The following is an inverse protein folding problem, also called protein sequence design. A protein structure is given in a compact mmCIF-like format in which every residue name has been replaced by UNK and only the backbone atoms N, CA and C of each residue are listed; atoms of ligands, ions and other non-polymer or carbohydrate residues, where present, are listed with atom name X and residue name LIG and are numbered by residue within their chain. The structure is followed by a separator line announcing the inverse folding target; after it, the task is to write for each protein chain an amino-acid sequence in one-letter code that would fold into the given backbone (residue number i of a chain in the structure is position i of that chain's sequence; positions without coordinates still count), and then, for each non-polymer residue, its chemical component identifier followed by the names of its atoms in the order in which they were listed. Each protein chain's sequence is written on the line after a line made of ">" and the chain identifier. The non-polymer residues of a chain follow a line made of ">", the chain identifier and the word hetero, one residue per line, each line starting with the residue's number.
data_IF_949009627916
#
_entry.id   IF_949009627916
#
_cell.length_a   1.000
_cell.length_b   1.000
_cell.length_c   1.000
_cell.angle_alpha   90.00
_cell.angle_beta   90.00
_cell.angle_gamma   90.00
#
_symmetry.space_group_name_H-M   'P 1'
#
loop_
_entity.id
_entity.type
_entity.pdbx_description
1 polymer ?
#
# COMPACT_ATOMS: atom_id res chain seq x y z
N UNK A 1 17.36 -3.43 -21.52
CA UNK A 1 17.07 -3.97 -19.88
C UNK A 1 15.55 -3.58 -19.74
N UNK A 2 14.67 -4.48 -19.41
CA UNK A 2 13.27 -4.26 -18.90
C UNK A 2 13.29 -3.17 -17.91
N UNK A 3 13.01 -1.84 -18.07
CA UNK A 3 12.47 -0.95 -16.71
C UNK A 3 11.35 -1.74 -15.76
N UNK A 4 12.41 -2.35 -14.80
CA UNK A 4 10.84 -2.86 -13.96
C UNK A 4 10.48 -1.77 -13.27
N UNK A 5 8.87 -1.47 -13.69
CA UNK A 5 7.83 -0.83 -13.37
C UNK A 5 7.79 -0.23 -11.16
N UNK A 6 9.17 0.64 -11.13
CA UNK A 6 8.65 1.05 -9.16
C UNK A 6 7.57 0.41 -8.60
N UNK A 7 6.49 0.71 -8.94
CA UNK A 7 5.20 0.55 -8.45
C UNK A 7 4.69 -0.84 -8.51
N UNK A 8 5.00 -1.61 -9.72
CA UNK A 8 5.10 -3.45 -9.72
C UNK A 8 5.81 -3.44 -8.78
N UNK A 9 6.82 -3.44 -8.82
CA UNK A 9 8.10 -4.34 -8.20
C UNK A 9 7.69 -3.87 -6.29
N UNK A 10 7.47 -2.95 -5.75
CA UNK A 10 6.58 -2.27 -4.22
C UNK A 10 5.49 -3.29 -3.89
N UNK A 11 4.41 -3.07 -4.77
CA UNK A 11 3.46 -3.79 -4.99
C UNK A 11 3.60 -5.33 -4.15
N UNK A 12 4.52 -6.16 -5.33
CA UNK A 12 4.87 -7.49 -4.90
C UNK A 12 5.52 -7.33 -4.03
N UNK A 13 6.53 -7.06 -3.30
CA UNK A 13 7.42 -7.11 -2.00
C UNK A 13 6.27 -6.66 -0.85
N UNK A 14 5.03 -5.84 -0.84
CA UNK A 14 4.30 -5.62 0.10
C UNK A 14 3.36 -7.06 -0.03
N UNK A 15 2.99 -7.20 -1.43
CA UNK A 15 2.23 -8.71 -1.31
C UNK A 15 2.73 -9.96 -0.78
N UNK A 16 3.68 -10.79 -0.85
CA UNK A 16 4.65 -11.05 -0.13
C UNK A 16 4.72 -11.23 1.32
N UNK A 17 5.02 -9.83 1.76
CA UNK A 17 4.98 -9.75 3.30
C UNK A 17 3.85 -9.77 4.01
N UNK A 18 2.48 -9.77 3.22
CA UNK A 18 1.24 -9.72 3.43
C UNK A 18 1.05 -11.51 3.80
N UNK A 19 1.40 -11.99 2.57
CA UNK A 19 1.11 -13.62 2.63
C UNK A 19 1.99 -14.49 4.07
N UNK A 20 2.84 -13.67 3.73
CA UNK A 20 3.92 -14.43 5.22
C UNK A 20 2.92 -14.02 6.40
N UNK A 21 2.11 -12.73 6.81
CA UNK A 21 1.64 -12.42 8.35
C UNK A 21 0.44 -13.17 8.02
N UNK A 22 -0.44 -13.56 6.86
CA UNK A 22 -1.75 -14.38 6.60
C UNK A 22 -1.14 -15.81 7.07
N UNK A 23 -0.02 -16.51 6.71
CA UNK A 23 0.69 -17.16 7.51
C UNK A 23 0.75 -17.56 8.86
N UNK A 24 1.25 -16.46 9.52
CA UNK A 24 1.90 -16.73 10.35
C UNK A 24 0.32 -16.24 11.67
N UNK A 25 -0.79 -16.07 11.09
CA UNK A 25 -2.01 -15.50 11.66
C UNK A 25 -2.58 -17.32 11.39
N UNK A 26 -2.69 -17.63 10.48
CA UNK A 26 -3.50 -18.99 10.26
C UNK A 26 -2.69 -20.04 10.83
N UNK A 27 -1.10 -19.56 11.30
CA UNK A 27 -0.18 -20.34 12.04
C UNK A 27 -1.05 -20.33 13.86
N UNK A 28 -1.00 -18.93 14.04
CA UNK A 28 -1.06 -19.55 15.62
C UNK A 28 -2.29 -19.35 15.76
N UNK A 29 -3.44 -19.15 15.11
CA UNK A 29 -4.97 -19.64 15.59
C UNK A 29 -5.31 -21.23 15.00
N UNK A 30 -4.10 -22.32 14.08
CA UNK A 30 -4.21 -23.37 14.64
C UNK A 30 -3.51 -24.01 15.84
N UNK A 31 -2.27 -23.35 16.26
CA UNK A 31 -1.79 -23.82 17.67
C UNK A 31 -2.51 -23.43 18.89
N UNK A 32 -3.55 -22.44 18.94
CA UNK A 32 -4.73 -21.80 19.74
C UNK A 32 -5.93 -23.03 19.58
N UNK A 33 -6.25 -23.28 18.67
CA UNK A 33 -7.94 -24.04 18.38
C UNK A 33 -7.18 -25.26 18.13
N UNK A 34 -6.12 -25.98 17.77
CA UNK A 34 -5.63 -27.64 17.12
C UNK A 34 -6.50 -27.30 16.37
N UNK A 35 -6.98 -26.51 15.18
CA UNK A 35 -7.97 -27.10 14.12
C UNK A 35 -7.60 -25.90 13.19
N UNK A 36 -7.25 -26.36 11.93
CA UNK A 36 -7.24 -25.14 10.40
C UNK A 36 -8.77 -24.47 10.50
N UNK A 37 -9.48 -23.89 10.58
CA UNK A 37 -10.54 -23.26 10.28
C UNK A 37 -10.24 -22.19 9.11
N UNK A 38 -10.83 -22.98 8.24
CA UNK A 38 -11.24 -22.17 6.52
C UNK A 38 -11.51 -20.88 6.66
N UNK A 39 -12.64 -20.37 7.67
CA UNK A 39 -12.84 -19.08 7.84
C UNK A 39 -11.75 -18.09 8.42
N UNK A 40 -10.70 -18.51 9.05
CA UNK A 40 -9.07 -17.53 9.52
C UNK A 40 -8.85 -17.55 8.36
N UNK A 41 -8.49 -18.30 7.40
CA UNK A 41 -7.64 -18.42 6.29
C UNK A 41 -8.17 -17.07 5.34
N UNK A 42 -9.76 -17.30 4.58
CA UNK A 42 -10.59 -16.36 3.84
C UNK A 42 -10.67 -14.96 4.91
N UNK A 43 -10.39 -14.71 6.13
CA UNK A 43 -10.39 -13.45 7.16
C UNK A 43 -9.27 -12.93 6.60
N UNK A 44 -8.18 -13.56 6.80
CA UNK A 44 -6.79 -13.24 6.62
C UNK A 44 -6.39 -12.55 5.12
N UNK A 45 -7.01 -13.65 4.06
CA UNK A 45 -6.73 -13.13 2.40
C UNK A 45 -7.82 -11.78 2.03
N UNK A 46 -8.52 -11.79 2.64
CA UNK A 46 -9.57 -11.03 2.46
C UNK A 46 -8.54 -9.15 3.08
N UNK A 47 -8.44 -9.35 4.52
CA UNK A 47 -7.69 -8.46 4.88
C UNK A 47 -6.29 -8.11 3.98
N UNK A 48 -5.67 -8.95 3.63
CA UNK A 48 -4.36 -8.70 2.83
C UNK A 48 -4.51 -8.72 1.38
N UNK A 49 -6.09 -8.45 0.88
CA UNK A 49 -6.47 -8.48 -0.73
C UNK A 49 -6.73 -6.59 -0.36
N UNK A 50 -7.45 -6.26 0.46
CA UNK A 50 -7.79 -5.02 0.72
C UNK A 50 -6.64 -4.05 1.02
N UNK A 51 -5.24 -4.14 1.58
CA UNK A 51 -4.27 -3.73 2.01
C UNK A 51 -3.53 -3.39 0.61
N UNK A 52 -3.40 -4.90 -0.20
CA UNK A 52 -2.96 -4.68 -1.53
C UNK A 52 -3.07 -4.27 -2.41
N UNK A 53 -4.28 -3.94 -2.46
CA UNK A 53 -5.63 -3.37 -3.88
C UNK A 53 -5.54 -1.58 -3.40
N UNK A 54 -5.46 -1.53 -1.87
CA UNK A 54 -5.30 -0.21 -1.61
C UNK A 54 -3.91 0.41 -2.10
N UNK A 55 -2.91 -0.08 -1.49
CA UNK A 55 -1.68 -0.04 -2.23
C UNK A 55 -1.50 0.27 -3.55
N UNK A 56 -1.84 -0.51 -3.84
CA UNK A 56 -1.91 -0.43 -6.04
C UNK A 56 -2.60 0.78 -6.23
N UNK A 57 -3.56 0.96 -5.91
CA UNK A 57 -4.15 1.93 -6.14
C UNK A 57 -3.53 3.77 -5.62
N UNK A 58 -3.53 3.37 -4.75
CA UNK A 58 -2.43 4.67 -4.08
C UNK A 58 -1.43 5.20 -5.40
N UNK A 59 -0.50 4.15 -5.33
CA UNK A 59 0.86 3.98 -5.95
C UNK A 59 0.19 4.61 -7.59
N UNK A 60 -0.85 3.62 -7.89
CA UNK A 60 -1.11 3.98 -9.53
C UNK A 60 -1.25 5.52 -9.78
N UNK A 61 -2.01 5.62 -8.46
CA UNK A 61 -2.36 7.11 -8.43
C UNK A 61 -1.43 8.23 -8.17
N UNK A 62 -0.83 8.26 -7.58
CA UNK A 62 0.61 8.67 -7.75
C UNK A 62 1.18 9.24 -8.53
N UNK A 63 1.58 7.88 -9.54
CA UNK A 63 2.36 7.84 -10.51
C UNK A 63 1.61 8.65 -11.91
N UNK A 64 0.17 8.54 -11.82
CA UNK A 64 -0.35 9.60 -13.07
C UNK A 64 -0.33 10.60 -13.04
N UNK A 65 -0.35 11.12 -11.48
CA UNK A 65 -0.42 12.62 -11.03
C UNK A 65 1.05 13.02 -11.57
N UNK A 66 2.06 12.52 -11.20
CA UNK A 66 3.27 12.50 -11.50
C UNK A 66 4.03 12.93 -13.08
N UNK A 67 3.35 12.07 -13.59
CA UNK A 67 3.49 11.69 -15.30
C UNK A 67 2.54 13.10 -15.73
N UNK A 68 1.65 13.33 -15.22
CA UNK A 68 0.72 14.71 -15.55
C UNK A 68 1.64 16.35 -15.28
N UNK A 69 2.08 16.32 -14.05
CA UNK A 69 2.73 17.45 -13.43
C UNK A 69 4.19 17.37 -14.67
N UNK A 70 4.74 16.26 -15.31
CA UNK A 70 5.72 16.15 -16.13
C UNK A 70 5.85 16.74 -17.31
N UNK A 71 4.81 16.51 -17.90
CA UNK A 71 3.86 16.52 -19.38
C UNK A 71 3.43 18.59 -19.81
N UNK A 72 3.01 18.54 -18.52
CA UNK A 72 1.91 19.95 -18.32
C UNK A 72 3.82 20.70 -18.35
N UNK A 73 4.61 20.70 -17.25
CA UNK A 73 5.92 21.54 -17.45
C UNK A 73 6.72 21.35 -19.04
N UNK A 74 6.87 20.04 -19.31
CA UNK A 74 7.15 20.38 -20.64
C UNK A 74 7.32 21.10 -21.68
N UNK A 75 5.73 21.54 -21.97
CA UNK A 75 4.67 22.36 -22.81
C UNK A 75 5.23 24.01 -22.93
N UNK A 76 5.58 24.56 -22.31
CA UNK A 76 5.74 26.05 -22.13
C UNK A 76 6.99 26.38 -21.60
N UNK A 77 7.75 27.08 -22.50
CA UNK A 77 8.34 28.33 -21.67
C UNK A 77 8.06 28.76 -21.28
N UNK A 78 8.02 28.90 -19.78
CA UNK A 78 7.32 29.72 -18.64
C UNK A 78 9.08 30.47 -18.14
N UNK A 79 8.28 31.84 -18.01
CA UNK A 79 9.44 32.42 -16.81
C UNK A 79 8.80 32.15 -15.54
N UNK A 80 9.91 32.75 -14.36
CA UNK A 80 9.90 31.83 -13.27
C UNK A 80 8.95 32.07 -12.50
N UNK A 81 7.90 33.49 -12.56
CA UNK A 81 7.41 33.43 -11.96
C UNK A 81 5.41 32.79 -12.20
N UNK A 82 5.52 32.56 -13.59
CA UNK A 82 5.20 31.56 -14.12
C UNK A 82 4.96 30.34 -13.55
N UNK A 83 6.15 29.49 -13.45
CA UNK A 83 6.58 28.23 -12.80
C UNK A 83 6.15 28.00 -11.19
N UNK A 84 6.70 29.62 -10.67
CA UNK A 84 6.40 29.76 -9.13
C UNK A 84 4.83 29.50 -8.67
N UNK A 85 3.79 29.94 -9.82
CA UNK A 85 2.54 29.98 -9.51
C UNK A 85 2.08 28.79 -10.12
N UNK A 86 2.43 28.17 -10.82
CA UNK A 86 2.18 26.68 -11.57
C UNK A 86 2.23 25.63 -10.27
N UNK A 87 3.74 25.76 -9.62
CA UNK A 87 4.21 24.92 -8.52
C UNK A 87 3.09 24.94 -7.50
N UNK A 88 2.81 26.19 -7.39
CA UNK A 88 2.22 26.64 -6.03
C UNK A 88 0.38 25.87 -6.35
N UNK A 89 -0.20 25.94 -7.42
CA UNK A 89 -1.37 25.89 -7.89
C UNK A 89 -1.30 24.06 -8.07
N UNK A 90 -0.69 23.52 -8.23
CA UNK A 90 -0.09 22.37 -8.71
C UNK A 90 0.07 21.47 -7.48
N UNK A 91 0.83 21.70 -6.66
CA UNK A 91 1.04 21.40 -5.22
C UNK A 91 -0.24 21.74 -3.95
N UNK A 92 -1.10 22.41 -4.35
CA UNK A 92 -2.35 22.63 -3.67
C UNK A 92 -3.75 21.08 -4.05
N UNK A 93 -3.48 20.71 -5.57
CA UNK A 93 -4.18 20.23 -5.91
C UNK A 93 -3.63 18.86 -5.94
N UNK A 94 -2.67 18.42 -6.03
CA UNK A 94 -1.76 17.36 -5.26
C UNK A 94 -2.28 17.05 -3.88
N UNK A 95 -1.99 18.04 -2.85
CA UNK A 95 -2.74 17.59 -1.32
C UNK A 95 -4.00 17.91 -1.21
N UNK A 96 -4.27 18.05 -1.99
CA UNK A 96 -6.02 17.58 -2.11
C UNK A 96 -6.40 16.29 -2.41
N UNK A 97 -6.02 15.93 -3.49
CA UNK A 97 -6.39 14.28 -3.88
C UNK A 97 -5.52 13.23 -3.69
N UNK A 98 -4.06 13.90 -3.00
CA UNK A 98 -3.80 12.50 -1.48
C UNK A 98 -4.55 12.69 -0.36
N UNK A 99 -5.27 13.44 0.11
CA UNK A 99 -6.07 14.12 1.27
C UNK A 99 -7.43 12.68 0.97
N UNK A 100 -7.97 13.33 0.15
CA UNK A 100 -9.10 12.70 -0.92
C UNK A 100 -8.96 10.78 -0.30
N UNK A 101 -7.89 10.56 -1.41
CA UNK A 101 -7.57 9.31 -1.09
C UNK A 101 -6.92 8.61 0.14
N UNK A 102 -6.29 9.56 0.87
CA UNK A 102 -6.09 8.92 2.22
C UNK A 102 -7.75 8.58 3.08
N UNK A 103 -8.20 9.69 2.81
CA UNK A 103 -9.61 9.73 3.47
C UNK A 103 -10.33 8.03 3.00
N UNK A 104 -10.71 7.65 2.02
CA UNK A 104 -11.25 6.60 0.57
C UNK A 104 -10.83 5.41 1.61
N UNK A 105 -9.14 5.60 1.88
CA UNK A 105 -8.12 4.08 1.88
C UNK A 105 -8.75 4.03 3.59
N UNK A 106 -8.77 5.16 4.48
CA UNK A 106 -8.95 5.13 5.86
C UNK A 106 -10.52 4.53 5.87
N UNK A 107 -11.70 4.95 5.41
CA UNK A 107 -13.24 4.40 5.08
C UNK A 107 -12.72 3.10 4.89
N UNK A 108 -12.18 2.11 3.80
CA UNK A 108 -12.35 0.95 2.97
C UNK A 108 -11.71 0.35 4.10
N UNK A 109 -10.53 0.62 5.18
CA UNK A 109 -9.82 -0.47 6.06
C UNK A 109 -11.38 -0.20 7.35
N UNK A 110 -11.58 0.79 7.56
CA UNK A 110 -12.37 0.49 8.36
C UNK A 110 -13.45 0.00 8.16
N UNK A 111 -14.35 0.06 7.08
CA UNK A 111 -15.57 -0.74 6.55
C UNK A 111 -15.25 -2.55 6.61
N UNK A 112 -13.85 -2.73 6.10
CA UNK A 112 -13.43 -3.73 6.16
C UNK A 112 -13.63 -4.58 7.50
N UNK A 113 -12.89 -4.12 8.35
CA UNK A 113 -12.81 -4.21 9.48
C UNK A 113 -14.28 -4.57 10.68
N UNK A 114 -15.43 -3.61 9.94
CA UNK A 114 -16.40 -3.68 10.61
C UNK A 114 -17.32 -5.04 9.79
N UNK A 115 -16.64 -4.75 8.61
CA UNK A 115 -17.82 -6.14 8.26
C UNK A 115 -17.29 -7.51 8.68
N UNK A 116 -16.09 -7.64 8.58
CA UNK A 116 -15.28 -8.61 9.23
C UNK A 116 -16.03 -9.14 10.77
N UNK A 117 -16.23 -8.46 11.34
CA UNK A 117 -16.72 -8.34 12.72
C UNK A 117 -18.11 -8.69 12.55
N UNK A 118 -18.92 -8.30 11.70
CA UNK A 118 -20.08 -8.62 11.47
C UNK A 118 -20.60 -9.81 10.60
N UNK A 119 -19.95 -10.12 10.05
CA UNK A 119 -20.14 -11.33 9.16
C UNK A 119 -20.03 -12.63 9.96
N UNK A 120 -20.83 -13.74 10.22
CA UNK A 120 -20.68 -14.76 11.26
C UNK A 120 -19.63 -15.77 10.42
N UNK A 121 -19.23 -15.45 9.02
CA UNK A 121 -17.86 -16.51 8.66
C UNK A 121 -16.83 -15.58 8.48
N UNK A 122 -16.45 -14.59 9.06
CA UNK A 122 -15.66 -14.01 9.48
C UNK A 122 -14.44 -14.11 10.51
N UNK A 123 -13.50 -13.92 10.55
CA UNK A 123 -12.46 -13.75 12.29
C UNK A 123 -12.41 -12.43 12.12
N UNK A 124 -12.96 -11.23 12.82
CA UNK A 124 -12.43 -9.96 12.90
C UNK A 124 -11.26 -9.72 13.39
N UNK A 125 -10.47 -11.01 13.85
CA UNK A 125 -9.47 -10.12 14.66
C UNK A 125 -8.10 -11.20 13.48
N UNK A 126 -8.54 -11.85 12.77
CA UNK A 126 -7.55 -12.16 11.61
C UNK A 126 -7.56 -11.59 10.76
N UNK A 127 -8.92 -10.93 10.25
CA UNK A 127 -8.72 -10.17 9.21
C UNK A 127 -8.04 -8.57 9.59
N UNK A 128 -8.05 -8.26 10.87
CA UNK A 128 -7.62 -6.96 10.95
C UNK A 128 -6.46 -7.18 11.91
N UNK A 129 -5.60 -8.01 11.68
CA UNK A 129 -4.13 -8.67 11.98
C UNK A 129 -3.19 -7.91 10.23
N UNK A 130 -3.40 -8.36 9.23
CA UNK A 130 -2.80 -7.85 7.95
C UNK A 130 -2.75 -6.33 7.89
N UNK A 131 -3.94 -5.75 8.10
CA UNK A 131 -4.18 -4.27 7.77
C UNK A 131 -3.87 -3.21 9.13
N UNK A 132 -3.06 -3.60 10.56
CA UNK A 132 -2.25 -3.45 11.02
C UNK A 132 -1.09 -3.25 10.78
N UNK A 133 -0.65 -4.90 10.35
CA UNK A 133 1.25 -5.09 9.89
C UNK A 133 1.86 -4.32 8.58
N UNK A 134 0.58 -4.00 8.02
CA UNK A 134 1.06 -3.36 6.73
C UNK A 134 2.20 -1.78 7.07
N UNK A 135 2.28 -1.28 7.79
CA UNK A 135 3.64 -0.36 8.30
C UNK A 135 4.39 -0.60 8.57
N UNK A 136 4.53 -1.42 9.56
CA UNK A 136 5.88 -2.44 10.11
C UNK A 136 6.16 -3.54 8.33
N UNK A 137 5.66 -3.80 7.85
CA UNK A 137 5.95 -4.86 6.71
C UNK A 137 6.72 -3.72 5.50
N UNK A 138 6.26 -2.71 5.27
CA UNK A 138 6.66 -1.33 4.73
C UNK A 138 8.19 -0.96 4.75
N UNK A 139 7.86 -0.58 6.49
CA UNK A 139 9.41 -0.18 6.81
C UNK A 139 10.57 -1.20 7.02
N UNK A 140 9.86 -2.80 6.82
CA UNK A 140 11.35 -3.33 7.00
C UNK A 140 11.36 -3.54 5.64
N UNK A 141 10.74 -3.59 4.64
CA UNK A 141 11.21 -3.33 2.60
C UNK A 141 12.06 -2.42 2.90
N UNK A 142 11.93 -1.51 3.55
CA UNK A 142 12.59 -0.44 3.26
C UNK A 142 14.26 -0.32 3.92
N UNK A 143 14.29 -0.93 4.97
CA UNK A 143 15.28 -1.11 5.65
C UNK A 143 16.41 -2.37 4.92
N UNK A 144 15.75 -3.39 4.03
CA UNK A 144 16.23 -3.90 3.14
C UNK A 144 17.00 -3.90 2.16
N UNK A 145 16.05 -2.47 1.58
CA UNK A 145 16.51 -1.73 0.35
C UNK A 145 17.44 -1.26 0.80
N UNK A 146 17.43 -0.30 1.48
CA UNK A 146 18.78 0.80 2.15
C UNK A 146 19.80 -0.03 2.11
N UNK A 147 19.85 -2.08 2.52
CA UNK A 147 21.05 -2.40 2.72
C UNK A 147 21.62 -2.85 1.14
N UNK A 148 20.64 -3.16 0.48
CA UNK A 148 20.85 -3.85 -0.90
C UNK A 148 21.61 -2.72 -1.71
N UNK A 149 21.44 -1.59 -1.45
CA UNK A 149 21.73 -0.29 -1.98
C UNK A 149 23.27 -0.39 -1.77
N UNK A 150 23.42 0.10 -0.51
CA UNK A 150 24.74 0.35 -0.02
C UNK A 150 25.73 -1.35 -0.19
N UNK A 151 25.01 -2.41 -0.54
CA UNK A 151 26.42 -3.55 -0.82
C UNK A 151 26.27 -3.39 -2.87
N UNK A 152 25.96 -2.93 -3.07
CA UNK A 152 26.00 -2.31 -4.94
C UNK A 152 26.71 -1.10 -4.80
N UNK A 153 26.92 0.02 -3.98
CA UNK A 153 27.54 0.95 -4.20
C UNK A 153 29.07 1.10 -3.54
N UNK A 154 29.24 -0.32 -2.94
CA UNK A 154 30.43 -0.24 -2.20
C UNK A 154 31.16 -1.26 -2.66
N UNK A 155 31.37 -1.50 -4.23
CA UNK A 155 32.47 -2.49 -5.04
C UNK A 155 32.64 -1.57 -5.85
#
# INVERSE_FOLDING_TARGET
>A
MKEKNPVLSETVRLLIGELIVCALVVLVYALIEKTVRWQVILSALIGAAVIVLNFFLLARSTDNLFLTAMEARGKDDMDEEAIAKFTAEYQAKMAARMQISFIIRMATMAVTVVLAFILPFLVGIAASVPLLMQRPILYIGEIFRKKEDKVNHGS
#
